data_IF_398107091243
#
_entry.id   IF_398107091243
#
_cell.length_a   1.000
_cell.length_b   1.000
_cell.length_c   1.000
_cell.angle_alpha   90.00
_cell.angle_beta   90.00
_cell.angle_gamma   90.00
#
_symmetry.space_group_name_H-M   'P 1'
#
loop_
_entity.id
_entity.type
_entity.pdbx_description
1 polymer ?
#
# COMPACT_ATOMS: atom_id res chain seq x y z
N UNK A 1 -32.45 -9.98 33.67
CA UNK A 1 -31.43 -10.53 31.86
C UNK A 1 -30.38 -9.28 31.58
N UNK A 2 -29.39 -10.23 31.29
CA UNK A 2 -27.92 -8.83 30.89
C UNK A 2 -28.00 -9.08 29.14
N UNK A 3 -27.59 -7.87 28.83
CA UNK A 3 -28.06 -8.09 27.32
C UNK A 3 -26.55 -8.05 26.95
N UNK A 4 -26.38 -9.25 25.96
CA UNK A 4 -25.17 -9.41 25.60
C UNK A 4 -24.31 -8.66 24.85
N UNK A 5 -23.19 -7.70 24.85
CA UNK A 5 -22.69 -6.83 23.91
C UNK A 5 -22.70 -7.20 22.47
N UNK A 6 -23.19 -6.47 21.70
CA UNK A 6 -23.21 -7.02 20.21
C UNK A 6 -22.12 -7.44 19.61
N UNK A 7 -21.52 -8.37 18.89
CA UNK A 7 -20.31 -9.18 18.58
C UNK A 7 -20.35 -7.43 17.77
N UNK A 8 -18.75 -7.69 17.50
CA UNK A 8 -18.00 -6.80 16.56
C UNK A 8 -18.37 -7.02 15.35
N UNK A 9 -19.02 -6.63 14.50
CA UNK A 9 -19.50 -7.12 13.19
C UNK A 9 -18.50 -7.56 12.27
N UNK A 10 -18.76 -8.76 11.98
CA UNK A 10 -17.64 -9.72 10.92
C UNK A 10 -17.30 -8.96 9.32
N UNK A 11 -18.89 -8.15 9.25
CA UNK A 11 -19.05 -7.98 7.93
C UNK A 11 -18.04 -6.51 7.64
N UNK A 12 -18.08 -5.61 8.00
CA UNK A 12 -17.29 -4.67 7.16
C UNK A 12 -15.97 -5.09 7.59
N UNK A 13 -15.18 -5.75 8.08
CA UNK A 13 -13.92 -5.98 8.06
C UNK A 13 -13.74 -6.90 6.63
N UNK A 14 -14.52 -7.76 6.29
CA UNK A 14 -14.47 -8.67 5.18
C UNK A 14 -15.06 -7.54 4.10
N UNK A 15 -15.72 -6.46 4.07
CA UNK A 15 -15.46 -5.50 2.48
C UNK A 15 -14.34 -4.76 2.37
N UNK A 16 -13.87 -4.34 3.47
CA UNK A 16 -12.90 -3.65 3.51
C UNK A 16 -11.87 -4.25 2.92
N UNK A 17 -11.19 -5.48 3.10
CA UNK A 17 -10.46 -7.08 2.86
C UNK A 17 -10.71 -6.82 1.41
N UNK A 18 -12.13 -6.52 0.44
CA UNK A 18 -13.07 -7.12 -0.65
C UNK A 18 -12.05 -5.64 -1.10
N UNK A 19 -12.28 -4.94 -0.55
CA UNK A 19 -11.73 -3.27 -1.71
C UNK A 19 -10.13 -3.64 -2.47
N UNK A 20 -9.45 -4.24 -1.32
CA UNK A 20 -7.99 -4.65 -1.43
C UNK A 20 -8.07 -5.86 -2.54
N UNK A 21 -8.53 -6.24 -2.62
CA UNK A 21 -8.98 -7.18 -3.71
C UNK A 21 -9.39 -7.55 -5.21
N UNK A 22 -9.99 -6.30 -5.50
CA UNK A 22 -10.75 -5.39 -6.38
C UNK A 22 -9.44 -4.53 -6.95
N UNK A 23 -9.23 -3.77 -5.81
CA UNK A 23 -8.28 -2.33 -5.98
C UNK A 23 -6.78 -2.76 -7.22
N UNK A 24 -6.36 -3.97 -7.31
CA UNK A 24 -5.33 -4.24 -8.27
C UNK A 24 -5.58 -4.81 -9.29
N UNK A 25 -6.53 -5.83 -9.59
CA UNK A 25 -7.27 -5.73 -10.93
C UNK A 25 -7.77 -5.34 -11.94
N UNK A 26 -8.96 -3.93 -10.91
CA UNK A 26 -9.00 -3.14 -11.83
C UNK A 26 -8.28 -1.61 -12.39
N UNK A 27 -7.25 -1.51 -11.22
CA UNK A 27 -6.13 -0.52 -11.51
C UNK A 27 -5.39 -0.70 -12.80
N UNK A 28 -4.87 -2.37 -12.79
CA UNK A 28 -4.61 -3.21 -13.79
C UNK A 28 -5.11 -3.10 -15.01
N UNK A 29 -6.81 -3.72 -15.14
CA UNK A 29 -7.13 -3.69 -16.48
C UNK A 29 -6.99 -2.48 -17.26
N UNK A 30 -7.85 -0.89 -16.59
CA UNK A 30 -7.65 -0.38 -16.92
C UNK A 30 -6.59 0.29 -17.44
N UNK A 31 -5.36 0.44 -16.86
CA UNK A 31 -4.25 1.17 -17.71
C UNK A 31 -3.73 0.60 -18.95
N UNK A 32 -3.85 -1.12 -18.77
CA UNK A 32 -3.89 -1.94 -19.97
C UNK A 32 -4.86 -1.27 -21.26
N UNK A 33 -5.93 -1.39 -20.93
CA UNK A 33 -6.54 -0.47 -22.13
C UNK A 33 -6.57 0.64 -22.30
N UNK A 34 -6.12 1.45 -21.61
CA UNK A 34 -5.57 3.15 -21.51
C UNK A 34 -4.53 3.14 -22.52
N UNK A 35 -3.65 2.07 -22.05
CA UNK A 35 -2.20 1.95 -22.98
C UNK A 35 -2.33 1.31 -24.27
N UNK A 36 -3.38 0.89 -24.48
CA UNK A 36 -3.55 -0.08 -25.36
C UNK A 36 -4.25 0.53 -26.54
N UNK A 37 -4.95 1.67 -26.02
CA UNK A 37 -6.17 2.67 -26.81
C UNK A 37 -5.25 3.68 -27.10
N UNK A 38 -4.25 4.61 -26.24
CA UNK A 38 -3.81 5.81 -26.29
C UNK A 38 -2.43 6.23 -27.60
N UNK A 39 -3.12 6.89 -28.44
CA UNK A 39 -2.12 6.98 -29.58
C UNK A 39 -0.73 7.88 -28.94
N UNK A 40 0.26 7.10 -29.72
CA UNK A 40 1.96 7.97 -29.80
C UNK A 40 2.47 7.49 -28.37
N UNK A 41 1.56 6.23 -27.40
CA UNK A 41 2.06 5.70 -26.32
C UNK A 41 2.61 4.58 -26.43
N UNK A 42 3.45 3.91 -25.71
CA UNK A 42 4.35 2.95 -26.12
C UNK A 42 4.37 2.24 -24.27
N UNK A 43 4.07 1.03 -24.31
CA UNK A 43 3.97 0.49 -23.09
C UNK A 43 5.56 0.17 -22.72
N UNK A 44 6.67 -0.21 -23.36
CA UNK A 44 7.78 -0.31 -23.31
C UNK A 44 8.43 0.64 -22.71
N UNK A 45 7.74 2.01 -23.05
CA UNK A 45 8.73 3.16 -23.08
C UNK A 45 8.05 4.18 -21.98
N UNK A 46 7.12 4.13 -21.60
CA UNK A 46 6.58 5.38 -20.91
C UNK A 46 5.73 4.85 -19.67
N UNK A 47 5.47 5.34 -18.76
CA UNK A 47 5.31 4.85 -17.51
C UNK A 47 3.86 5.36 -17.52
N UNK A 48 2.81 4.33 -16.63
CA UNK A 48 1.22 4.36 -16.62
C UNK A 48 1.10 6.03 -15.99
N UNK A 49 1.87 6.60 -15.23
CA UNK A 49 1.55 7.95 -14.79
C UNK A 49 0.92 8.94 -16.13
N UNK A 50 1.70 8.39 -17.60
CA UNK A 50 2.00 9.02 -18.56
C UNK A 50 0.64 9.23 -19.27
N UNK A 51 -0.29 8.43 -19.06
CA UNK A 51 -1.77 7.95 -18.99
C UNK A 51 -2.70 9.16 -18.46
N UNK A 52 -2.45 9.57 -17.30
CA UNK A 52 -3.08 10.61 -17.16
C UNK A 52 -3.12 12.57 -17.95
N UNK A 53 -1.99 12.21 -19.34
CA UNK A 53 -1.85 13.13 -20.02
C UNK A 53 -2.74 13.43 -21.20
N UNK A 54 -2.80 14.33 -21.67
CA UNK A 54 -3.81 14.59 -22.84
C UNK A 54 -5.56 14.81 -22.61
N UNK A 55 -5.96 14.64 -23.86
CA UNK A 55 -7.61 14.66 -23.78
C UNK A 55 -8.05 14.04 -22.80
N UNK A 56 -7.91 12.66 -22.91
CA UNK A 56 -8.37 11.52 -21.83
C UNK A 56 -7.75 11.25 -20.54
N UNK A 57 -6.87 12.04 -20.27
CA UNK A 57 -5.96 12.33 -19.07
C UNK A 57 -6.57 12.15 -18.03
N UNK A 58 -8.13 12.76 -17.66
CA UNK A 58 -8.66 12.23 -16.56
C UNK A 58 -9.07 10.78 -16.02
N UNK A 59 -9.32 9.58 -17.34
CA UNK A 59 -9.58 8.37 -17.20
C UNK A 59 -8.07 7.83 -16.27
N UNK A 60 -7.29 7.74 -16.67
CA UNK A 60 -6.16 7.58 -15.54
C UNK A 60 -5.93 8.02 -14.03
N UNK A 61 -6.63 9.18 -13.89
CA UNK A 61 -6.78 9.96 -12.78
C UNK A 61 -7.63 9.44 -12.16
N UNK A 62 -8.69 9.00 -12.78
CA UNK A 62 -9.66 8.40 -11.77
C UNK A 62 -9.38 7.17 -11.54
N UNK A 63 -8.47 6.33 -12.47
CA UNK A 63 -7.93 4.74 -11.95
C UNK A 63 -7.36 5.22 -10.53
N UNK A 64 -6.51 5.72 -10.80
CA UNK A 64 -5.59 6.34 -9.43
C UNK A 64 -6.47 6.70 -8.20
N UNK A 65 -7.82 7.56 -8.35
CA UNK A 65 -8.52 7.71 -7.32
C UNK A 65 -8.98 6.49 -6.63
N UNK A 66 -9.55 5.54 -7.27
CA UNK A 66 -10.55 4.85 -7.31
C UNK A 66 -9.33 3.75 -6.67
N UNK A 67 -7.73 3.44 -7.52
CA UNK A 67 -7.59 2.11 -6.77
C UNK A 67 -6.77 2.67 -5.08
N UNK A 68 -6.70 4.16 -5.29
CA UNK A 68 -6.23 4.52 -3.85
C UNK A 68 -7.04 4.41 -2.52
N UNK A 69 -8.51 5.07 -3.18
CA UNK A 69 -9.16 4.76 -2.10
C UNK A 69 -9.71 3.54 -1.64
N UNK A 70 -9.69 2.35 -2.37
CA UNK A 70 -9.66 1.29 -2.24
C UNK A 70 -8.60 0.93 -1.72
N UNK A 71 -7.28 1.07 -2.04
CA UNK A 71 -6.26 0.40 -1.33
C UNK A 71 -6.37 1.30 0.34
N UNK A 72 -6.89 2.30 1.03
CA UNK A 72 -6.95 2.90 1.71
C UNK A 72 -7.84 1.97 2.60
N UNK A 73 -9.47 1.64 2.19
CA UNK A 73 -9.83 1.11 2.55
C UNK A 73 -9.78 -0.18 3.26
N UNK A 74 -8.66 -1.25 2.12
CA UNK A 74 -7.74 -2.14 2.72
C UNK A 74 -7.12 -2.00 3.42
N UNK A 75 -6.24 -1.02 3.99
CA UNK A 75 -5.32 -0.66 4.93
C UNK A 75 -5.77 -1.18 6.43
N UNK A 76 -7.07 -0.24 6.28
CA UNK A 76 -8.33 -0.40 7.47
C UNK A 76 -8.38 -1.81 7.94
N UNK A 77 -8.85 -2.86 6.45
CA UNK A 77 -9.31 -3.68 6.45
C UNK A 77 -8.09 -4.69 7.63
N UNK A 78 -7.11 -4.44 6.84
CA UNK A 78 -5.69 -5.28 7.21
C UNK A 78 -5.49 -4.67 8.46
N UNK A 79 -5.49 -3.80 9.37
CA UNK A 79 -5.59 -3.54 10.27
C UNK A 79 -6.09 -3.98 11.33
N UNK A 80 -8.12 -3.82 11.12
CA UNK A 80 -8.56 -4.76 11.94
C UNK A 80 -8.84 -6.52 11.64
N UNK A 81 -8.11 -7.14 10.87
CA UNK A 81 -7.99 -8.80 10.27
C UNK A 81 -6.24 -8.81 11.03
N UNK A 82 -5.94 -8.33 10.96
CA UNK A 82 -4.27 -8.80 11.76
C UNK A 82 -3.76 -8.10 12.83
N UNK A 83 -4.61 -7.12 12.93
CA UNK A 83 -3.76 -6.01 14.03
C UNK A 83 -2.09 -5.75 13.49
N UNK A 84 -1.79 -5.04 14.42
CA UNK A 84 -0.08 -4.55 14.22
C UNK A 84 -0.18 -3.03 13.27
N UNK A 85 1.41 -2.05 13.63
CA UNK A 85 0.84 -0.90 13.06
C UNK A 85 1.19 -0.70 11.70
N UNK A 86 2.69 -0.98 11.61
CA UNK A 86 4.01 -0.81 10.50
C UNK A 86 3.06 -1.32 9.18
N UNK A 87 2.93 -2.42 8.92
CA UNK A 87 2.05 -3.07 7.97
C UNK A 87 1.08 -2.39 7.40
N UNK A 88 -0.04 -2.24 8.15
CA UNK A 88 -1.75 -1.24 7.88
C UNK A 88 -0.94 0.26 7.25
N UNK A 89 -0.16 0.72 8.01
CA UNK A 89 0.54 2.10 8.14
C UNK A 89 0.97 2.36 6.67
N UNK A 90 2.38 1.33 6.40
CA UNK A 90 2.69 1.65 5.15
C UNK A 90 1.96 1.26 3.51
N UNK A 91 0.60 0.25 3.76
CA UNK A 91 -0.36 0.02 2.69
C UNK A 91 -1.24 1.12 2.90
N UNK A 92 -1.45 1.99 3.76
CA UNK A 92 -1.57 3.76 3.95
C UNK A 92 -1.34 4.84 3.58
N UNK A 93 -0.19 4.51 3.25
CA UNK A 93 1.12 5.31 2.98
C UNK A 93 0.65 5.33 1.14
N UNK A 94 0.74 4.03 0.64
CA UNK A 94 0.92 3.56 -0.40
C UNK A 94 -0.74 4.16 -0.85
N UNK A 95 -1.65 3.90 0.02
CA UNK A 95 -2.90 4.25 -0.88
C UNK A 95 -2.99 6.24 -0.90
N UNK A 96 -2.50 6.94 -0.03
CA UNK A 96 -2.37 7.91 -0.21
C UNK A 96 -1.74 8.90 -1.31
N UNK A 97 -0.72 7.89 -1.09
CA UNK A 97 0.64 8.34 -2.07
C UNK A 97 -0.02 7.85 -3.79
N UNK A 98 -0.53 6.91 -3.54
CA UNK A 98 -1.48 6.97 -5.37
C UNK A 98 -2.69 8.14 -5.48
N UNK A 99 -3.65 8.06 -4.05
CA UNK A 99 -4.74 9.34 -4.70
C UNK A 99 -4.57 10.25 -4.83
N UNK A 100 -3.04 10.69 -4.65
CA UNK A 100 -1.66 12.27 -4.39
C UNK A 100 -1.91 11.79 -5.91
N UNK A 101 -1.11 11.11 -6.33
CA UNK A 101 -0.83 10.81 -8.11
C UNK A 101 -1.81 11.09 -9.20
N UNK A 102 -2.63 10.89 -8.86
CA UNK A 102 -4.39 11.07 -9.47
C UNK A 102 -4.35 12.81 -9.27
N UNK A 103 -4.47 13.43 -7.94
CA UNK A 103 -4.73 14.67 -8.10
C UNK A 103 -3.39 15.79 -8.21
N UNK A 104 -2.45 14.95 -8.90
CA UNK A 104 -1.10 15.74 -9.60
C UNK A 104 -1.06 15.24 -10.83
N UNK A 105 -0.65 16.24 -11.81
CA UNK A 105 -0.31 15.75 -13.37
C UNK A 105 1.03 15.47 -13.06
N UNK A 106 1.44 14.74 -13.97
CA UNK A 106 3.33 14.11 -13.88
C UNK A 106 3.50 15.40 -15.07
N UNK A 107 5.05 15.23 -15.20
CA UNK A 107 5.26 15.90 -16.54
C UNK A 107 5.47 14.61 -17.55
N UNK A 108 5.13 15.41 -18.97
CA UNK A 108 6.03 14.27 -19.56
C UNK A 108 7.27 13.71 -20.11
N UNK A 109 7.73 12.80 -20.51
CA UNK A 109 8.29 11.98 -19.91
C UNK A 109 8.81 11.08 -21.12
N UNK A 110 10.17 10.76 -21.33
CA UNK A 110 10.54 9.89 -23.45
C UNK A 110 10.02 9.93 -24.22
N UNK A 111 9.44 11.36 -24.34
CA UNK A 111 8.79 12.15 -25.82
C UNK A 111 7.60 11.47 -25.55
N UNK A 112 6.27 11.46 -24.59
CA UNK A 112 5.47 11.09 -24.67
C UNK A 112 4.51 12.76 -23.81
N UNK A 113 3.76 12.74 -24.39
CA UNK A 113 2.85 13.03 -25.46
C UNK A 113 3.52 13.08 -26.40
N UNK A 114 3.66 13.11 -27.98
CA UNK A 114 4.05 13.29 -28.87
C UNK A 114 4.75 14.51 -29.34
N UNK A 115 5.75 14.95 -29.57
CA UNK A 115 5.87 16.30 -29.64
C UNK A 115 6.49 17.08 -28.22
N UNK A 116 7.17 16.26 -26.97
CA UNK A 116 7.81 16.76 -25.74
C UNK A 116 8.97 15.89 -26.33
N UNK A 117 9.56 16.74 -24.84
CA UNK A 117 11.30 16.45 -24.67
C UNK A 117 10.91 14.74 -24.11
N UNK A 118 12.38 14.27 -24.55
CA UNK A 118 12.78 12.84 -23.75
C UNK A 118 13.00 13.26 -22.16
N UNK A 119 13.72 14.13 -21.68
CA UNK A 119 13.56 14.38 -19.86
C UNK A 119 13.45 16.09 -20.23
N UNK A 120 12.55 16.74 -19.02
CA UNK A 120 12.54 17.97 -18.83
C UNK A 120 13.99 18.36 -17.88
N UNK A 121 14.48 19.82 -18.30
CA UNK A 121 15.65 20.05 -17.33
C UNK A 121 15.24 20.60 -15.65
N UNK A 122 13.40 21.33 -15.94
CA UNK A 122 13.22 21.51 -14.50
C UNK A 122 11.60 20.83 -14.72
N UNK A 123 11.06 20.61 -13.31
CA UNK A 123 9.97 20.55 -13.62
C UNK A 123 8.85 21.50 -14.13
N UNK A 124 7.45 21.32 -15.08
CA UNK A 124 6.85 22.14 -15.97
C UNK A 124 6.31 22.85 -14.59
N UNK A 125 5.47 22.33 -13.57
CA UNK A 125 5.27 23.14 -12.35
C UNK A 125 5.03 22.19 -10.90
N UNK A 126 4.28 22.82 -10.31
CA UNK A 126 4.29 22.35 -8.95
C UNK A 126 3.82 20.63 -8.69
N UNK A 127 2.38 21.00 -9.75
CA UNK A 127 1.80 19.62 -9.96
C UNK A 127 2.66 18.36 -10.48
N UNK A 128 3.77 18.95 -11.44
CA UNK A 128 4.48 17.59 -11.67
C UNK A 128 5.21 17.25 -10.55
N UNK A 129 6.00 18.55 -10.18
CA UNK A 129 7.24 18.16 -8.84
C UNK A 129 6.35 17.23 -7.55
N UNK A 130 5.51 17.39 -7.59
CA UNK A 130 4.26 16.81 -6.40
C UNK A 130 4.35 15.26 -6.15
N UNK A 131 3.59 15.42 -7.93
CA UNK A 131 3.82 13.67 -8.23
C UNK A 131 4.91 13.22 -8.06
N UNK A 132 5.43 13.09 -8.55
CA UNK A 132 6.80 12.97 -8.22
C UNK A 132 7.28 12.12 -6.95
N UNK A 133 7.62 13.37 -6.13
CA UNK A 133 7.56 13.87 -4.65
C UNK A 133 6.96 12.75 -3.41
N UNK A 134 5.25 12.25 -4.49
CA UNK A 134 4.83 11.32 -3.62
C UNK A 134 5.00 10.13 -4.04
N UNK A 135 5.37 10.00 -5.08
CA UNK A 135 4.64 8.23 -5.62
C UNK A 135 6.03 8.06 -4.89
N UNK A 136 8.00 8.75 -4.70
CA UNK A 136 8.81 7.85 -4.26
C UNK A 136 8.03 7.13 -2.55
N UNK A 137 7.91 7.89 -1.59
CA UNK A 137 7.77 7.28 -0.61
C UNK A 137 6.82 6.47 -0.58
N UNK A 138 5.50 6.49 -1.65
CA UNK A 138 4.45 5.19 -1.81
C UNK A 138 5.29 3.96 -2.59
N UNK A 139 5.86 4.01 -3.00
CA UNK A 139 6.66 3.12 -3.33
C UNK A 139 7.65 2.13 -2.71
N UNK A 140 7.99 3.31 -1.76
CA UNK A 140 8.79 2.49 -0.75
C UNK A 140 8.64 1.82 0.33
N UNK A 141 7.02 2.82 0.73
CA UNK A 141 6.21 2.02 1.76
C UNK A 141 5.23 0.71 1.55
N UNK A 142 5.25 0.44 0.22
CA UNK A 142 4.84 -0.83 -0.71
C UNK A 142 6.41 -1.85 -0.11
N UNK A 143 7.75 -1.53 -0.70
CA UNK A 143 8.83 -2.48 -0.33
C UNK A 143 8.88 -2.78 0.88
N UNK A 144 8.44 -1.76 1.98
CA UNK A 144 8.99 -1.97 3.17
C UNK A 144 8.16 -3.06 3.58
N UNK A 145 6.44 -2.79 3.37
CA UNK A 145 5.22 -3.75 3.51
C UNK A 145 5.50 -5.07 3.08
N UNK A 146 5.68 -5.09 2.07
CA UNK A 146 5.82 -6.46 1.75
C UNK A 146 7.07 -7.06 2.62
N UNK A 147 8.24 -6.60 3.24
CA UNK A 147 9.21 -6.92 4.33
C UNK A 147 8.61 -7.02 5.75
N UNK A 148 7.87 -6.37 5.95
CA UNK A 148 7.25 -6.25 7.80
C UNK A 148 6.21 -7.17 7.56
N UNK A 149 5.43 -7.46 6.13
CA UNK A 149 4.25 -8.62 6.50
C UNK A 149 5.00 -9.90 6.22
N UNK A 150 6.15 -9.65 5.45
CA UNK A 150 7.23 -11.01 5.24
C UNK A 150 7.80 -11.76 6.55
N UNK A 151 8.48 -10.85 7.71
CA UNK A 151 9.30 -11.38 9.16
C UNK A 151 7.26 -11.22 9.65
N UNK A 152 6.28 -10.61 9.49
CA UNK A 152 5.47 -11.51 10.18
C UNK A 152 5.15 -12.74 10.37
N UNK A 153 4.72 -12.92 9.04
CA UNK A 153 4.35 -14.38 8.46
C UNK A 153 5.30 -15.66 8.99
N UNK A 154 6.82 -15.30 8.63
CA UNK A 154 8.17 -16.05 9.54
C UNK A 154 7.21 -16.61 10.43
N UNK A 155 7.36 -15.25 11.68
CA UNK A 155 7.22 -15.24 13.14
C UNK A 155 6.07 -16.23 13.11
N UNK A 156 5.16 -16.15 12.84
CA UNK A 156 3.90 -17.01 12.07
C UNK A 156 4.25 -18.74 12.35
N UNK A 157 4.80 -18.70 11.35
CA UNK A 157 5.29 -19.87 10.54
C UNK A 157 5.15 -20.35 9.40
N UNK A 158 4.71 -18.95 9.05
CA UNK A 158 3.91 -19.25 7.67
C UNK A 158 4.91 -19.12 6.20
N UNK A 159 5.82 -19.64 6.32
CA UNK A 159 6.95 -19.91 5.63
C UNK A 159 6.79 -19.39 4.00
N UNK A 160 5.85 -20.26 3.27
CA UNK A 160 5.28 -20.09 2.23
C UNK A 160 5.21 -18.03 1.59
N UNK A 161 4.27 -17.96 2.70
CA UNK A 161 3.64 -16.33 2.73
C UNK A 161 4.88 -15.78 2.98
N UNK A 162 5.93 -15.80 3.65
CA UNK A 162 7.00 -15.08 3.96
C UNK A 162 7.92 -14.81 2.80
N UNK A 163 7.86 -16.07 2.19
CA UNK A 163 8.68 -15.82 1.04
C UNK A 163 8.35 -15.18 -0.04
N UNK A 164 7.15 -14.86 -0.23
CA UNK A 164 6.35 -14.94 -1.31
C UNK A 164 5.88 -13.35 -0.95
N UNK A 165 6.54 -12.57 0.08
CA UNK A 165 5.85 -11.39 0.08
C UNK A 165 7.35 -10.73 0.50
N UNK A 166 8.41 -11.27 0.78
CA UNK A 166 9.52 -11.14 0.48
C UNK A 166 10.35 -10.77 -0.90
N UNK A 167 10.01 -11.57 -1.81
CA UNK A 167 10.03 -11.95 -2.75
C UNK A 167 9.94 -11.29 -3.79
N UNK A 168 8.32 -10.42 -3.35
CA UNK A 168 7.47 -9.71 -4.24
C UNK A 168 8.17 -8.16 -3.61
N UNK A 169 9.01 -7.74 -2.60
CA UNK A 169 9.15 -6.83 -2.34
C UNK A 169 10.49 -6.65 -3.12
N UNK A 170 11.92 -7.29 -3.07
CA UNK A 170 12.73 -7.75 -4.25
C UNK A 170 12.70 -7.41 -5.29
N UNK A 171 11.54 -8.46 -6.23
CA UNK A 171 11.12 -7.67 -7.26
C UNK A 171 10.56 -6.18 -7.64
N UNK A 172 9.88 -5.88 -6.83
CA UNK A 172 9.03 -4.63 -6.97
C UNK A 172 10.34 -3.43 -6.67
N UNK A 173 11.85 -3.70 -5.22
CA UNK A 173 12.84 -3.02 -5.97
C UNK A 173 13.15 -3.24 -6.82
N UNK A 174 13.82 -4.08 -7.29
CA UNK A 174 14.68 -3.80 -8.16
C UNK A 174 13.71 -3.70 -9.70
N UNK A 175 12.89 -4.06 -10.20
CA UNK A 175 12.36 -3.23 -11.40
C UNK A 175 11.83 -1.96 -11.42
N UNK A 176 11.25 -1.24 -9.97
CA UNK A 176 11.47 0.09 -9.62
C UNK A 176 12.74 0.45 -10.14
N UNK A 177 13.88 0.30 -9.62
CA UNK A 177 15.27 0.80 -9.75
C UNK A 177 15.60 0.89 -11.37
N UNK A 178 15.40 -0.49 -11.90
CA UNK A 178 16.01 -0.20 -13.70
C UNK A 178 14.61 0.82 -14.21
N UNK A 179 13.43 0.95 -13.85
CA UNK A 179 12.61 1.95 -13.96
C UNK A 179 13.05 3.20 -14.63
N UNK A 180 13.45 3.66 -13.11
CA UNK A 180 14.05 5.02 -12.77
C UNK A 180 15.20 5.24 -13.43
N UNK A 181 16.20 4.27 -14.02
CA UNK A 181 17.36 4.55 -14.52
C UNK A 181 16.78 4.67 -16.23
N UNK A 182 15.98 3.94 -16.45
CA UNK A 182 14.92 4.12 -18.12
C UNK A 182 14.84 5.65 -18.27
N UNK A 183 13.71 6.17 -17.15
CA UNK A 183 13.35 7.44 -17.18
C UNK A 183 14.64 8.67 -16.87
N UNK A 184 15.14 8.31 -16.41
CA UNK A 184 16.37 9.00 -16.35
C UNK A 184 17.35 8.96 -17.47
N UNK A 185 16.67 8.09 -18.98
CA UNK A 185 17.32 8.51 -20.02
C UNK A 185 18.84 7.87 -20.03
N UNK A 186 19.29 6.72 -18.66
CA UNK A 186 20.10 5.74 -19.26
C UNK A 186 20.03 4.91 -19.63
N UNK A 187 21.05 4.44 -20.88
CA UNK A 187 21.11 3.44 -21.80
C UNK A 187 21.54 1.96 -21.08
N UNK A 188 21.14 0.77 -21.47
CA UNK A 188 20.00 1.00 -22.37
C UNK A 188 18.59 0.61 -22.07
N UNK A 189 18.42 1.43 -20.59
CA UNK A 189 16.73 0.90 -20.00
C UNK A 189 15.96 1.83 -20.63
N UNK A 190 16.27 2.79 -21.33
CA UNK A 190 15.47 3.73 -21.90
C UNK A 190 14.11 3.04 -22.45
N UNK A 191 14.35 2.39 -23.65
CA UNK A 191 13.48 1.15 -23.96
C UNK A 191 12.57 0.37 -23.87
N UNK A 192 12.89 -0.09 -22.30
CA UNK A 192 12.37 -0.82 -21.23
C UNK A 192 11.42 -0.08 -20.21
N UNK A 193 11.89 0.78 -19.78
CA UNK A 193 11.47 2.01 -18.45
C UNK A 193 9.96 2.11 -18.04
N UNK A 194 9.32 1.72 -19.09
CA UNK A 194 7.61 1.50 -19.09
C UNK A 194 7.63 0.10 -18.57
N UNK A 195 8.09 -1.29 -18.87
CA UNK A 195 7.88 -2.20 -19.22
C UNK A 195 8.40 -2.72 -17.67
N UNK A 196 9.62 -1.89 -17.30
CA UNK A 196 10.00 -2.30 -15.87
C UNK A 196 9.06 -1.59 -14.80
N UNK A 197 8.52 -0.72 -15.07
CA UNK A 197 7.74 0.04 -14.18
C UNK A 197 6.11 -0.57 -13.64
N UNK A 198 5.88 -1.48 -15.48
CA UNK A 198 4.35 -2.24 -15.25
C UNK A 198 4.87 -3.52 -14.46
N UNK A 199 6.19 -4.16 -14.32
CA UNK A 199 5.94 -5.01 -13.82
C UNK A 199 6.22 -4.69 -12.14
N UNK A 200 6.97 -3.45 -11.62
CA UNK A 200 6.80 -2.65 -10.19
C UNK A 200 5.36 -2.84 -9.84
N UNK A 201 4.53 -2.16 -10.90
CA UNK A 201 3.19 -1.82 -10.15
C UNK A 201 2.04 -3.21 -10.22
N UNK A 202 2.48 -4.29 -10.81
CA UNK A 202 1.49 -5.33 -11.48
C UNK A 202 2.08 -6.17 -9.91
N UNK A 203 3.36 -6.29 -9.51
CA UNK A 203 3.80 -7.28 -8.62
C UNK A 203 3.79 -6.58 -7.38
N UNK A 204 3.39 -5.13 -6.99
CA UNK A 204 2.89 -4.99 -5.99
C UNK A 204 1.31 -4.97 -5.64
N UNK A 205 0.72 -4.57 -6.99
CA UNK A 205 -1.05 -4.78 -6.93
C UNK A 205 -1.61 -6.18 -6.63
N UNK A 206 -0.79 -7.01 -7.47
CA UNK A 206 -1.15 -8.81 -6.99
C UNK A 206 -0.59 -9.27 -5.82
N UNK A 207 0.33 -8.71 -5.59
CA UNK A 207 0.61 -8.60 -3.82
C UNK A 207 -0.34 -8.42 -3.01
N UNK A 208 -0.75 -7.22 -2.93
CA UNK A 208 -2.02 -6.73 -1.94
C UNK A 208 -3.13 -7.49 -2.25
N UNK A 209 -3.27 -8.16 -3.40
CA UNK A 209 -4.97 -8.56 -4.05
C UNK A 209 -4.45 -9.94 -3.22
N UNK A 210 -3.53 -10.63 -3.28
CA UNK A 210 -3.49 -11.87 -2.56
C UNK A 210 -3.33 -12.32 -1.54
N UNK A 211 -2.93 -10.71 -0.34
CA UNK A 211 -2.71 -10.40 0.96
C UNK A 211 -4.46 -10.41 1.11
N UNK A 212 -5.05 -9.24 0.55
CA UNK A 212 -6.54 -9.37 0.40
C UNK A 212 -7.30 -10.54 0.92
N UNK A 213 -7.36 -11.26 -0.34
CA UNK A 213 -7.62 -13.11 -0.52
C UNK A 213 -7.30 -14.04 0.60
N UNK A 214 -5.93 -13.72 1.23
CA UNK A 214 -5.83 -14.29 1.88
C UNK A 214 -6.15 -14.27 3.43
N UNK A 215 -6.36 -12.78 3.27
CA UNK A 215 -6.77 -12.47 4.77
C UNK A 215 -8.42 -12.94 5.05
N UNK A 216 -9.23 -12.57 3.48
CA UNK A 216 -10.49 -13.25 3.81
C UNK A 216 -10.55 -14.72 4.08
N UNK A 217 -9.44 -15.29 3.54
CA UNK A 217 -9.70 -16.69 3.98
C UNK A 217 -9.24 -17.42 5.40
N UNK A 218 -8.52 -16.32 5.48
CA UNK A 218 -7.63 -17.21 7.43
C UNK A 218 -8.75 -16.91 8.43
N UNK A 219 -9.76 -16.12 8.08
CA UNK A 219 -10.59 -15.69 8.66
C UNK A 219 -10.12 -14.89 10.17
N UNK A 220 -11.15 -13.63 10.97
CA UNK A 220 -10.84 -12.35 11.45
C UNK A 220 -10.22 -13.64 13.63
N UNK A 221 -8.98 -13.40 13.67
CA UNK A 221 -9.13 -14.00 14.87
C UNK A 221 -10.13 -13.49 15.86
N UNK A 222 -10.60 -13.99 16.70
CA UNK A 222 -12.09 -13.42 17.88
C UNK A 222 -11.34 -11.93 18.47
N UNK A 223 -12.03 -11.28 18.60
CA UNK A 223 -11.48 -10.40 19.68
C UNK A 223 -11.17 -10.86 20.51
N UNK A 224 -10.51 -10.69 21.25
CA UNK A 224 -9.73 -11.29 23.03
C UNK A 224 -11.08 -11.42 23.66
N UNK A 225 -11.22 -12.28 23.63
CA UNK A 225 -12.67 -12.44 24.73
C UNK A 225 -12.36 -12.80 26.08
N UNK A 226 -12.45 -12.32 27.16
CA UNK A 226 -11.48 -12.66 28.05
C UNK A 226 -12.48 -13.72 29.38
N UNK A 227 -13.70 -13.63 28.91
CA UNK A 227 -14.92 -14.78 29.42
C UNK A 227 -14.62 -16.31 28.89
N UNK A 228 -13.92 -16.01 27.53
CA UNK A 228 -14.07 -17.24 26.62
C UNK A 228 -12.86 -18.06 27.11
N UNK A 229 -12.88 -19.39 27.65
CA UNK A 229 -12.30 -20.57 28.43
C UNK A 229 -11.12 -20.74 27.11
N UNK A 230 -11.36 -20.64 26.27
CA UNK A 230 -10.81 -21.27 25.11
C UNK A 230 -9.42 -19.95 24.27
N UNK A 231 -9.66 -18.73 25.03
CA UNK A 231 -8.70 -17.83 23.66
C UNK A 231 -7.50 -17.81 24.60
N UNK A 232 -6.67 -18.32 23.36
CA UNK A 232 -5.06 -18.78 23.56
C UNK A 232 -4.24 -17.52 23.72
N UNK A 233 -4.66 -15.87 23.84
CA UNK A 233 -4.54 -14.55 24.23
C UNK A 233 -4.23 -14.65 25.42
N UNK A 234 -2.52 -14.62 26.03
CA UNK A 234 -2.58 -14.61 27.52
C UNK A 234 -3.17 -13.11 28.00
N UNK A 235 -3.95 -13.55 29.24
CA UNK A 235 -4.38 -12.56 29.81
C UNK A 235 -3.05 -11.07 29.97
N UNK A 236 -3.86 -10.03 29.93
CA UNK A 236 -2.61 -9.15 30.26
C UNK A 236 -2.80 -9.01 31.60
N UNK A 237 -1.62 -9.08 32.29
CA UNK A 237 -1.67 -8.89 33.64
C UNK A 237 -2.20 -7.66 34.23
N UNK A 238 -3.14 -7.68 34.91
CA UNK A 238 -3.36 -6.91 35.84
C UNK A 238 -2.36 -5.12 36.44
N UNK A 239 -2.52 -4.30 35.89
CA UNK A 239 -1.28 -3.28 36.08
C UNK A 239 -2.11 -2.77 37.43
N UNK A 240 -1.14 -3.42 38.38
CA UNK A 240 -1.20 -2.90 39.93
C UNK A 240 -1.74 -1.13 40.36
N UNK A 241 -2.23 -1.10 40.64
CA UNK A 241 -2.45 0.19 40.92
C UNK A 241 -1.44 0.78 42.23
N UNK A 242 -0.47 1.65 41.37
CA UNK A 242 1.20 1.76 42.37
C UNK A 242 0.36 2.59 43.57
N UNK A 243 0.68 1.51 45.07
CA UNK A 243 0.72 1.96 46.02
C UNK A 243 1.15 3.48 46.45
N UNK A 244 0.63 4.18 46.87
CA UNK A 244 1.37 5.66 47.42
C UNK A 244 2.22 5.17 48.33
N UNK A 245 3.23 5.33 48.53
CA UNK A 245 4.16 5.54 49.63
C UNK A 245 4.46 6.64 49.93
N UNK A 246 4.36 6.72 51.96
CA UNK A 246 3.83 7.96 52.01
C UNK A 246 3.43 8.79 53.23
N UNK A 247 2.92 7.79 54.48
CA UNK A 247 3.09 8.43 55.42
C UNK A 247 3.80 8.35 56.30
N UNK A 248 4.32 9.81 56.42
CA UNK A 248 5.12 10.36 57.27
C UNK A 248 4.43 10.34 58.50
N UNK A 249 5.33 9.83 58.96
CA UNK A 249 5.56 9.87 61.04
C UNK A 249 5.76 11.16 61.42
N UNK A 250 4.60 11.86 62.49
CA UNK A 250 5.11 12.56 63.87
C UNK A 250 6.24 12.66 63.96
N UNK A 251 6.99 13.23 64.80
CA UNK A 251 7.50 13.25 65.64
C UNK A 251 7.04 13.51 67.21
N UNK A 252 7.54 12.93 67.89
CA UNK A 252 6.73 12.82 69.79
C UNK A 252 7.63 14.25 70.13
N UNK A 253 6.41 14.78 70.89
CA UNK A 253 6.64 15.88 71.84
C UNK A 253 7.63 15.33 73.01
N UNK A 254 8.58 16.08 73.21
CA UNK A 254 9.58 16.74 74.91
C UNK A 254 10.01 18.03 74.34
#
# INVERSE_FOLDING_TARGET
>A
MGTKPAAPTRKPARNLLTCGVIAGPLFIVAFLIEGATRTGYDPMRHPVSSLALGDLGWTQTLNFLICGLLSLAFAVGVRRAQGGFWGPLLIGIWAVATVLAGVFTTDPISGYPAGTPALLTEYSGLPALLHDAVAIPGFAALIIAGLVIAVRFARRRKYGWAAYSAATAVVFATSLVMSQLGFNQLEPWVDHAGLFQRITIVTGLAWLTLLGLYLRRAGFPAPHNPEDPEDPTPARKPVLPHSPAGARSAPPAH
#
